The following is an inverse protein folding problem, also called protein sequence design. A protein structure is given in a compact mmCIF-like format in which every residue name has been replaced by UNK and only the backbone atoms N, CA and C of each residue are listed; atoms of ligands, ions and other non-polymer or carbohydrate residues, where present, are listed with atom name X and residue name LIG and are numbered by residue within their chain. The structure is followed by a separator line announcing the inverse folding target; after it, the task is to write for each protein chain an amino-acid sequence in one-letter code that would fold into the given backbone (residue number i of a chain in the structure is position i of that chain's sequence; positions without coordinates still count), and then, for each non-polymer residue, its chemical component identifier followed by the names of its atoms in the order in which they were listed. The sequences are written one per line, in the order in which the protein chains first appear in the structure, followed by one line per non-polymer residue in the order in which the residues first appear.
data_IF_101957217569
#
_entry.id   IF_101957217569
#
_cell.length_a   1.000
_cell.length_b   1.000
_cell.length_c   1.000
_cell.angle_alpha   90.00
_cell.angle_beta   90.00
_cell.angle_gamma   90.00
#
_symmetry.space_group_name_H-M   'P 1'
#
loop_
_entity.id
_entity.type
_entity.pdbx_description
1 polymer ?
#
# COMPACT_ATOMS: atom_id res chain seq x y z
N UNK A 1 -1.00 -21.83 -7.70
CA UNK A 1 -0.86 -20.74 -6.42
C UNK A 1 -1.95 -21.58 -5.51
N UNK A 2 -2.38 -21.84 -4.08
CA UNK A 2 -3.34 -21.89 -2.97
C UNK A 2 -4.27 -20.54 -3.03
N UNK A 3 -5.60 -20.84 -2.56
CA UNK A 3 -6.22 -19.73 -2.41
C UNK A 3 -5.85 -19.32 -1.45
N UNK A 4 -5.51 -19.23 -0.64
CA UNK A 4 -4.54 -18.11 0.64
C UNK A 4 -3.37 -17.23 0.15
N UNK A 5 -2.89 -18.01 -1.15
CA UNK A 5 -1.98 -17.02 -1.85
C UNK A 5 -2.91 -15.97 -2.80
N UNK A 6 -3.98 -16.54 -3.33
CA UNK A 6 -4.44 -15.41 -4.22
C UNK A 6 -5.46 -14.57 -3.39
N UNK A 7 -5.50 -14.62 -1.76
CA UNK A 7 -6.04 -13.58 -0.97
C UNK A 7 -5.11 -12.95 -0.81
N UNK A 8 -3.64 -13.19 -0.49
CA UNK A 8 -3.10 -12.36 -0.25
C UNK A 8 -2.49 -11.35 -1.62
N UNK A 9 -2.73 -11.92 -2.38
CA UNK A 9 -2.41 -11.36 -3.82
C UNK A 9 -3.23 -10.27 -4.09
N UNK A 10 -4.48 -10.61 -3.88
CA UNK A 10 -5.37 -9.77 -4.11
C UNK A 10 -5.86 -8.45 -2.89
N UNK A 11 -4.95 -8.97 -2.13
CA UNK A 11 -4.39 -7.48 -0.60
C UNK A 11 -3.71 -6.93 -1.06
N UNK A 12 -2.49 -7.68 -1.71
CA UNK A 12 -1.54 -6.96 -2.10
C UNK A 12 -1.80 -5.49 -3.16
N UNK A 13 -2.74 -6.13 -4.28
CA UNK A 13 -3.17 -5.55 -5.52
C UNK A 13 -4.47 -4.23 -4.40
N UNK A 14 -4.90 -4.39 -3.51
CA UNK A 14 -5.52 -3.89 -2.86
C UNK A 14 -4.97 -2.55 -2.13
N UNK A 15 -4.14 -2.98 -1.56
CA UNK A 15 -3.20 -1.89 -0.74
C UNK A 15 -1.99 -1.10 -1.72
N UNK A 16 -1.63 -1.66 -2.08
CA UNK A 16 -0.73 -0.74 -3.48
C UNK A 16 -1.76 0.22 -4.66
N UNK A 17 -2.86 -0.10 -4.60
CA UNK A 17 -3.71 0.80 -5.39
C UNK A 17 -4.43 2.24 -4.32
N UNK A 18 -4.26 1.60 -2.91
CA UNK A 18 -4.44 2.69 -1.85
C UNK A 18 -3.26 3.53 -1.55
N UNK A 19 -1.96 3.28 -1.69
CA UNK A 19 -0.65 3.86 -1.71
C UNK A 19 -0.70 4.70 -3.02
N UNK A 20 -0.65 3.72 -4.12
CA UNK A 20 -0.30 4.38 -5.43
C UNK A 20 -1.74 6.16 -5.96
N UNK A 21 -2.89 6.17 -5.20
CA UNK A 21 -3.81 6.89 -4.70
C UNK A 21 -3.03 8.16 -3.86
N UNK A 22 -2.63 7.34 -2.85
CA UNK A 22 -1.93 8.72 -2.00
C UNK A 22 -1.01 9.50 -2.48
N UNK A 23 -0.24 8.68 -3.49
CA UNK A 23 1.26 9.38 -3.74
C UNK A 23 0.62 10.19 -4.98
N UNK A 24 -0.79 9.85 -6.00
CA UNK A 24 -1.02 11.19 -6.43
C UNK A 24 -1.51 12.14 -6.30
N UNK A 25 -2.41 12.12 -4.85
CA UNK A 25 -3.07 12.92 -4.34
C UNK A 25 -1.87 14.03 -3.58
N UNK A 26 -0.60 13.88 -3.30
CA UNK A 26 0.50 14.05 -2.72
C UNK A 26 1.08 14.81 -3.77
N UNK A 27 1.41 14.38 -5.03
CA UNK A 27 1.89 14.71 -6.11
C UNK A 27 1.56 16.13 -6.92
N UNK A 28 -0.20 16.12 -6.70
CA UNK A 28 -0.90 16.69 -7.22
C UNK A 28 -0.52 18.05 -6.69
N UNK A 29 -0.49 18.47 -5.16
CA UNK A 29 -0.29 19.79 -4.43
C UNK A 29 -1.49 20.00 -4.11
N UNK A 30 -1.54 21.54 -3.55
CA UNK A 30 -2.65 21.95 -3.00
C UNK A 30 -3.31 21.53 -1.81
N UNK A 31 -2.75 20.58 -1.41
CA UNK A 31 -3.30 20.04 0.20
C UNK A 31 -2.92 21.29 1.48
N UNK A 32 -3.35 21.49 2.32
CA UNK A 32 -2.67 22.14 3.32
C UNK A 32 -1.62 21.11 4.23
N UNK A 33 -0.95 21.47 4.94
CA UNK A 33 0.35 20.91 5.67
C UNK A 33 -0.14 19.76 6.45
N UNK A 34 -1.86 19.98 7.19
CA UNK A 34 -1.79 18.68 8.10
C UNK A 34 -2.99 17.85 6.85
N UNK A 35 -3.01 18.10 5.87
CA UNK A 35 -3.56 16.70 4.69
C UNK A 35 -2.08 16.22 4.34
N UNK A 36 -1.36 17.24 3.91
CA UNK A 36 -0.10 16.40 3.22
C UNK A 36 0.43 15.44 4.37
N UNK A 37 0.41 15.51 5.58
CA UNK A 37 1.09 15.10 6.65
C UNK A 37 -0.12 13.50 6.80
N UNK A 38 -1.24 13.52 6.74
CA UNK A 38 -2.20 12.69 7.14
C UNK A 38 -1.66 11.68 5.64
N UNK A 39 -1.64 12.13 4.75
CA UNK A 39 -1.64 11.32 2.99
C UNK A 39 0.03 10.56 3.36
N UNK A 40 0.82 11.44 3.86
CA UNK A 40 2.52 10.88 4.35
C UNK A 40 2.21 10.03 5.26
N UNK A 41 1.92 9.93 5.87
CA UNK A 41 1.54 9.02 7.93
C UNK A 41 0.78 7.60 6.72
N UNK A 42 -0.02 7.74 6.17
CA UNK A 42 -1.16 6.70 5.30
C UNK A 42 0.18 5.94 4.57
N UNK A 43 0.89 6.29 3.24
CA UNK A 43 1.74 6.35 2.88
C UNK A 43 2.78 4.79 3.30
N UNK A 44 3.08 5.47 4.67
CA UNK A 44 4.15 5.06 5.59
C UNK A 44 3.37 3.91 5.96
N UNK A 45 2.69 3.47 5.88
CA UNK A 45 1.66 2.53 6.86
C UNK A 45 1.04 1.72 6.02
N UNK A 46 0.70 1.90 4.40
CA UNK A 46 0.61 1.18 3.30
C UNK A 46 1.69 0.27 3.07
N UNK A 47 3.18 0.88 3.02
CA UNK A 47 4.31 0.22 3.05
C UNK A 47 4.77 -1.11 4.01
N UNK A 48 4.34 -0.34 5.04
CA UNK A 48 4.91 -1.47 5.99
C UNK A 48 3.72 -2.44 5.89
N UNK A 49 2.83 -2.78 5.45
CA UNK A 49 1.58 -3.31 5.43
C UNK A 49 2.06 -4.52 4.00
N UNK A 50 2.37 -3.81 2.58
CA UNK A 50 2.98 -4.15 2.00
C UNK A 50 4.07 -5.29 2.23
N UNK A 51 5.46 -4.72 2.86
CA UNK A 51 6.11 -5.78 3.51
C UNK A 51 5.81 -6.28 3.93
N UNK A 52 4.56 -6.59 5.08
CA UNK A 52 3.99 -8.10 5.83
C UNK A 52 3.63 -8.26 5.19
N UNK A 53 2.64 -8.22 3.65
CA UNK A 53 1.72 -9.40 2.76
C UNK A 53 3.08 -9.67 1.93
N UNK A 54 4.01 -9.51 1.49
CA UNK A 54 4.86 -9.78 1.00
C UNK A 54 5.40 -10.94 1.61
N UNK A 55 5.83 -10.69 3.24
CA UNK A 55 6.82 -11.53 3.79
C UNK A 55 6.15 -12.72 3.89
N UNK A 56 4.59 -12.98 3.80
CA UNK A 56 3.29 -14.21 3.83
C UNK A 56 3.63 -14.61 2.53
N UNK A 57 3.98 -14.31 1.36
CA UNK A 57 3.89 -15.20 0.34
C UNK A 57 5.65 -15.95 0.31
N UNK A 58 4.97 -17.11 0.14
CA UNK A 58 6.57 -17.83 0.45
C UNK A 58 7.27 -17.52 -0.94
N UNK A 59 8.49 -17.32 -0.51
CA UNK A 59 9.18 -17.58 -1.73
C UNK A 59 8.72 -18.69 -2.59
N UNK A 60 8.66 -18.31 -4.00
CA UNK A 60 8.78 -19.08 -5.64
C UNK A 60 10.19 -19.51 -5.10
N UNK A 61 9.57 -21.35 -5.37
CA UNK A 61 10.69 -22.20 -5.24
C UNK A 61 11.00 -21.97 -6.73
#
# INVERSE_FOLDING_TARGET
MNHYQHLIADQIRSVQGQKDYCLQVLSAGGLEPWESKEYSDLVEQYDQTLKELNERLPEAD
#
